data_IF_102086655502
#
_entry.id   IF_102086655502
#
_cell.length_a   1.000
_cell.length_b   1.000
_cell.length_c   1.000
_cell.angle_alpha   90.00
_cell.angle_beta   90.00
_cell.angle_gamma   90.00
#
_symmetry.space_group_name_H-M   'P 1'
#
loop_
_entity.id
_entity.type
_entity.pdbx_description
1 polymer ?
#
# COMPACT_ATOMS: atom_id res chain seq x y z
N UNK A 1 9.62 -6.32 1.91
CA UNK A 1 8.65 -6.16 2.68
C UNK A 1 7.61 -5.47 2.46
N UNK A 2 6.30 -6.17 2.55
CA UNK A 2 5.06 -5.51 2.58
C UNK A 2 4.90 -4.55 3.61
N UNK A 3 3.26 -3.86 3.30
CA UNK A 3 2.93 -3.02 4.29
C UNK A 3 3.06 -2.99 6.14
N UNK A 4 2.81 -2.11 6.45
CA UNK A 4 2.86 -2.01 7.87
C UNK A 4 2.23 -2.77 8.68
N UNK A 5 2.96 -4.11 8.98
CA UNK A 5 2.20 -4.69 9.72
C UNK A 5 1.86 -4.57 11.48
N UNK A 6 1.11 -3.39 11.81
CA UNK A 6 1.33 -2.89 13.05
C UNK A 6 -0.15 -2.50 13.01
N UNK A 7 -0.56 -2.51 15.09
CA UNK A 7 -1.54 -1.93 15.17
C UNK A 7 -1.72 -0.40 15.46
N UNK A 8 -2.33 0.62 14.53
CA UNK A 8 -2.06 2.25 14.59
C UNK A 8 -3.25 2.62 15.82
N UNK A 9 -3.01 3.31 16.47
CA UNK A 9 -3.67 4.31 17.75
C UNK A 9 -4.57 4.80 17.59
N UNK A 10 -4.85 5.58 16.23
CA UNK A 10 -6.04 5.92 15.46
C UNK A 10 -6.33 4.62 14.22
N UNK A 11 -7.26 5.03 14.16
CA UNK A 11 -7.93 3.97 12.44
C UNK A 11 -6.88 4.77 11.65
N UNK A 12 -7.22 4.13 10.28
CA UNK A 12 -6.28 4.87 9.55
C UNK A 12 -7.71 4.75 8.58
N UNK A 13 -6.94 6.17 7.60
CA UNK A 13 -8.24 6.07 6.28
C UNK A 13 -8.38 5.19 4.75
N UNK A 14 -9.03 4.51 4.37
CA UNK A 14 -9.18 3.40 3.22
C UNK A 14 -8.09 3.56 2.77
N UNK A 15 -7.90 5.00 1.66
CA UNK A 15 -7.22 5.28 1.06
C UNK A 15 -5.51 4.63 1.09
N UNK A 16 -5.09 4.39 2.34
CA UNK A 16 -3.94 4.34 3.18
C UNK A 16 -3.55 2.52 3.06
N UNK A 17 -4.51 2.11 3.01
CA UNK A 17 -4.75 0.66 2.69
C UNK A 17 -3.83 0.28 1.53
N UNK A 18 -2.77 -0.40 1.11
CA UNK A 18 -2.18 -1.29 0.06
C UNK A 18 -3.94 -2.03 -0.49
N UNK A 19 -4.05 -2.03 -1.62
CA UNK A 19 -4.89 -2.66 -2.16
C UNK A 19 -4.43 -4.71 -2.78
N UNK A 20 -3.55 -4.71 -2.73
CA UNK A 20 -3.07 -6.19 -2.50
C UNK A 20 -2.72 -6.55 -1.38
N UNK A 21 -1.74 -5.92 -0.34
CA UNK A 21 -1.31 -6.77 0.94
C UNK A 21 -2.18 -6.47 2.04
N UNK A 22 -3.36 -5.10 2.03
CA UNK A 22 -4.35 -5.53 2.90
C UNK A 22 -4.03 -4.67 4.01
N UNK A 23 -2.57 -4.26 3.97
CA UNK A 23 -2.15 -3.53 4.95
C UNK A 23 -1.97 -2.20 4.85
N UNK A 24 -1.21 -1.42 5.73
CA UNK A 24 -1.02 0.25 5.55
C UNK A 24 0.26 0.14 4.93
N UNK A 25 0.30 1.06 4.00
CA UNK A 25 1.35 1.29 2.44
C UNK A 25 2.74 1.33 3.19
N UNK A 26 3.37 0.37 3.06
CA UNK A 26 4.91 1.24 3.14
C UNK A 26 5.71 1.80 1.60
N UNK A 27 5.89 2.82 2.00
CA UNK A 27 6.52 3.60 0.62
C UNK A 27 5.48 3.57 -0.39
N UNK A 28 4.73 4.41 -0.59
CA UNK A 28 3.83 3.98 -1.16
C UNK A 28 4.00 4.61 -3.06
N UNK A 29 3.64 4.30 -3.85
CA UNK A 29 3.54 4.68 -5.22
C UNK A 29 2.56 4.82 -5.71
N UNK A 30 2.43 5.37 -6.70
CA UNK A 30 1.27 5.81 -7.43
C UNK A 30 1.74 5.95 -8.67
N UNK A 31 0.71 5.12 -9.35
CA UNK A 31 0.47 4.60 -10.53
C UNK A 31 -0.37 6.09 -11.72
N UNK A 32 0.78 6.43 -12.39
CA UNK A 32 0.34 8.07 -13.20
C UNK A 32 -1.23 7.67 -14.24
N UNK A 33 -1.30 6.29 -14.40
CA UNK A 33 -2.58 6.07 -15.47
C UNK A 33 -3.71 6.19 -14.96
N UNK A 34 -4.14 5.88 -13.55
CA UNK A 34 -5.11 5.94 -12.99
C UNK A 34 -5.23 6.33 -11.55
N UNK A 35 -3.82 6.92 -11.05
CA UNK A 35 -3.97 7.15 -9.68
C UNK A 35 -3.94 6.70 -8.35
N UNK A 36 -4.24 5.33 -8.57
CA UNK A 36 -4.11 4.13 -7.51
C UNK A 36 -2.65 4.10 -6.91
N UNK A 37 -2.31 4.16 -5.43
CA UNK A 37 -1.35 3.46 -4.58
C UNK A 37 -1.25 2.45 -4.39
N UNK A 38 0.08 2.07 -3.69
CA UNK A 38 0.64 0.46 -3.57
C UNK A 38 2.12 0.26 -2.97
N UNK A 39 2.14 -0.45 -1.96
CA UNK A 39 3.17 -0.48 -1.67
C UNK A 39 4.17 -0.84 -2.81
N UNK A 40 5.55 -0.10 -2.53
CA UNK A 40 6.49 -0.11 -3.78
C UNK A 40 6.76 -1.65 -4.34
N UNK A 41 6.82 -2.79 -3.07
CA UNK A 41 7.59 -4.41 -3.08
C UNK A 41 6.19 -4.93 -3.34
N UNK A 42 5.18 -4.88 -3.26
CA UNK A 42 4.12 -4.87 -3.70
C UNK A 42 3.39 -4.94 -5.45
N UNK A 43 3.44 -3.54 -5.86
CA UNK A 43 3.47 -3.38 -7.30
C UNK A 43 4.48 -3.97 -7.56
N UNK A 44 5.75 -4.05 -7.47
CA UNK A 44 7.34 -4.71 -7.89
C UNK A 44 6.79 -6.20 -7.91
N UNK A 45 5.96 -6.99 -7.21
CA UNK A 45 6.14 -8.11 -7.22
C UNK A 45 4.72 -8.59 -8.19
N UNK A 46 3.72 -7.83 -7.99
CA UNK A 46 2.25 -8.23 -9.03
C UNK A 46 2.98 -7.75 -10.54
N UNK A 47 3.80 -7.09 -10.78
CA UNK A 47 4.62 -6.42 -12.43
C UNK A 47 5.60 -7.55 -12.64
N UNK A 48 5.99 -8.61 -12.02
CA UNK A 48 7.18 -9.33 -11.98
C UNK A 48 6.45 -10.84 -12.79
#
# INVERSE_FOLDING_TARGET
>A
MPGFDMIFVNPLARYLYCPLCKLAMKEPVKITSCGHRFCDSCLQDFLR
#
